data_IF_307026595270
#
_entry.id   IF_307026595270
#
_cell.length_a   1.000
_cell.length_b   1.000
_cell.length_c   1.000
_cell.angle_alpha   90.00
_cell.angle_beta   90.00
_cell.angle_gamma   90.00
#
_symmetry.space_group_name_H-M   'P 1'
#
loop_
_entity.id
_entity.type
_entity.pdbx_description
1 polymer ?
#
# COMPACT_ATOMS: atom_id res chain seq x y z
N UNK A 1 -19.55 -29.83 -6.34
CA UNK A 1 -19.44 -28.78 -7.26
C UNK A 1 -18.45 -27.91 -7.58
N UNK A 2 -18.39 -27.55 -8.76
CA UNK A 2 -17.60 -26.30 -9.40
C UNK A 2 -18.13 -24.97 -8.80
N UNK A 3 -17.17 -24.15 -7.98
CA UNK A 3 -18.19 -22.94 -7.25
C UNK A 3 -18.00 -21.98 -9.06
N UNK A 4 -18.88 -21.13 -8.68
CA UNK A 4 -18.89 -19.83 -9.36
C UNK A 4 -17.40 -19.21 -10.45
N UNK A 5 -16.65 -19.26 -9.39
CA UNK A 5 -15.71 -18.40 -9.47
C UNK A 5 -14.39 -19.72 -10.35
N UNK A 6 -14.67 -21.53 -10.20
CA UNK A 6 -14.07 -21.87 -11.27
C UNK A 6 -14.83 -22.08 -12.63
N UNK A 7 -15.58 -21.72 -13.10
CA UNK A 7 -16.39 -21.92 -14.22
C UNK A 7 -15.98 -20.45 -14.55
N UNK A 8 -15.70 -19.21 -13.99
CA UNK A 8 -15.51 -18.08 -14.67
C UNK A 8 -13.84 -18.27 -15.13
N UNK A 9 -13.13 -19.02 -14.40
CA UNK A 9 -11.92 -19.61 -14.49
C UNK A 9 -11.50 -20.20 -15.81
N UNK A 10 -12.21 -21.42 -15.81
CA UNK A 10 -12.14 -22.01 -16.74
C UNK A 10 -12.11 -21.73 -18.26
N UNK A 11 -13.20 -21.19 -18.36
CA UNK A 11 -14.14 -20.44 -19.34
C UNK A 11 -12.87 -19.39 -19.82
N UNK A 12 -12.26 -18.64 -18.93
CA UNK A 12 -11.38 -17.63 -19.17
C UNK A 12 -9.81 -18.26 -19.67
N UNK A 13 -9.44 -19.40 -19.27
CA UNK A 13 -8.27 -20.53 -19.50
C UNK A 13 -8.70 -20.94 -20.97
N UNK A 14 -9.95 -21.31 -21.28
CA UNK A 14 -10.07 -21.63 -22.84
C UNK A 14 -9.92 -20.81 -23.39
N UNK A 15 -10.14 -19.10 -23.73
CA UNK A 15 -10.24 -18.10 -24.08
C UNK A 15 -9.08 -17.74 -24.39
N UNK A 16 -8.01 -18.21 -23.38
CA UNK A 16 -6.59 -17.83 -23.66
C UNK A 16 -5.93 -18.39 -24.44
N UNK A 17 -6.11 -20.21 -24.48
CA UNK A 17 -5.74 -20.69 -25.64
C UNK A 17 -6.08 -21.10 -26.76
N UNK A 18 -7.63 -20.73 -26.88
CA UNK A 18 -8.16 -19.88 -28.23
C UNK A 18 -7.99 -19.07 -28.78
N UNK A 19 -7.00 -18.46 -28.03
CA UNK A 19 -6.64 -17.17 -28.82
C UNK A 19 -4.93 -17.35 -29.61
N UNK A 20 -4.66 -16.61 -30.45
CA UNK A 20 -3.38 -16.57 -31.04
C UNK A 20 -2.30 -16.30 -30.60
N UNK A 21 -2.55 -15.33 -29.18
CA UNK A 21 -1.91 -15.15 -28.06
C UNK A 21 -0.95 -16.04 -27.27
N UNK A 22 -0.51 -17.76 -27.26
CA UNK A 22 -0.47 -18.12 -26.16
C UNK A 22 1.23 -17.93 -26.01
N UNK A 23 2.05 -17.40 -25.04
CA UNK A 23 2.81 -16.74 -24.88
C UNK A 23 3.76 -18.65 -24.90
N UNK A 24 5.09 -18.43 -25.26
CA UNK A 24 5.60 -20.03 -25.01
C UNK A 24 5.71 -20.22 -23.47
N UNK A 25 5.15 -21.53 -22.45
CA UNK A 25 4.90 -21.80 -21.47
C UNK A 25 6.35 -22.57 -21.40
N UNK A 26 7.00 -23.08 -22.09
CA UNK A 26 8.21 -24.28 -21.90
C UNK A 26 8.83 -24.06 -21.11
N UNK A 27 9.38 -22.96 -20.32
CA UNK A 27 10.09 -22.29 -19.69
C UNK A 27 9.59 -22.90 -17.94
N UNK A 28 8.39 -22.79 -17.98
CA UNK A 28 7.16 -23.21 -16.58
C UNK A 28 7.47 -24.47 -16.46
N UNK A 29 7.62 -25.16 -17.34
CA UNK A 29 7.02 -27.06 -17.59
C UNK A 29 7.70 -27.60 -16.41
N UNK A 30 7.49 -28.34 -16.02
CA UNK A 30 8.15 -28.80 -14.62
C UNK A 30 8.65 -28.14 -13.28
N UNK A 31 8.45 -26.56 -13.17
CA UNK A 31 8.86 -25.71 -12.11
C UNK A 31 8.11 -25.93 -11.13
N UNK A 32 8.47 -26.54 -9.69
CA UNK A 32 7.86 -26.11 -8.94
C UNK A 32 7.16 -24.30 -8.73
N UNK A 33 5.83 -24.16 -8.14
CA UNK A 33 4.88 -22.89 -8.31
C UNK A 33 6.00 -22.38 -7.01
N UNK A 34 5.97 -20.84 -7.50
CA UNK A 34 7.09 -20.25 -5.95
C UNK A 34 6.27 -20.34 -4.74
N UNK A 35 6.87 -20.59 -3.71
CA UNK A 35 6.60 -20.67 -2.56
C UNK A 35 5.98 -19.18 -1.86
N UNK A 36 4.62 -19.06 -1.83
CA UNK A 36 4.24 -17.85 -1.40
C UNK A 36 4.11 -17.54 0.08
N UNK A 37 5.08 -17.07 0.75
CA UNK A 37 4.62 -16.80 2.00
C UNK A 37 3.04 -15.96 2.58
N UNK A 38 2.30 -16.51 2.89
CA UNK A 38 1.11 -16.09 3.61
C UNK A 38 1.02 -16.68 5.14
N UNK A 39 1.99 -16.69 5.51
CA UNK A 39 1.56 -16.98 7.04
C UNK A 39 0.94 -16.51 7.63
N UNK A 40 0.97 -14.83 7.32
CA UNK A 40 0.31 -13.82 8.26
C UNK A 40 -1.40 -13.55 7.47
N UNK A 41 -1.53 -14.65 6.77
CA UNK A 41 -2.97 -14.77 6.54
C UNK A 41 -3.84 -16.03 6.92
N UNK A 42 -5.11 -15.31 7.64
CA UNK A 42 -5.84 -16.64 7.83
C UNK A 42 -6.19 -17.30 6.58
N UNK A 43 -6.42 -18.72 6.74
CA UNK A 43 -6.89 -20.11 5.89
C UNK A 43 -7.80 -19.74 4.48
N UNK A 44 -8.71 -18.74 5.12
CA UNK A 44 -10.11 -18.47 4.38
C UNK A 44 -10.00 -17.36 4.06
N UNK A 45 -9.21 -16.79 4.10
CA UNK A 45 -8.59 -15.03 3.14
C UNK A 45 -7.65 -15.04 2.18
N UNK A 46 -6.77 -16.66 2.04
CA UNK A 46 -5.45 -16.80 1.72
C UNK A 46 -5.87 -16.53 -0.41
N UNK A 47 -6.61 -17.31 -0.53
CA UNK A 47 -7.68 -17.21 -1.49
C UNK A 47 -7.72 -15.52 -2.30
N UNK A 48 -8.60 -15.31 -1.48
CA UNK A 48 -8.95 -13.55 -2.12
C UNK A 48 -7.39 -12.48 -2.15
N UNK A 49 -7.04 -12.85 -0.85
CA UNK A 49 -5.27 -12.12 -0.85
C UNK A 49 -4.55 -12.52 -2.23
N UNK A 50 -4.60 -13.69 -2.51
CA UNK A 50 -3.72 -13.76 -3.71
C UNK A 50 -4.23 -13.17 -4.88
N UNK A 51 -5.84 -13.19 -4.85
CA UNK A 51 -5.97 -13.00 -6.58
C UNK A 51 -6.13 -11.39 -6.43
N UNK A 52 -6.20 -10.20 -5.64
CA UNK A 52 -6.18 -8.95 -5.15
C UNK A 52 -4.75 -8.78 -5.17
N UNK A 53 -3.62 -9.19 -5.02
CA UNK A 53 -1.82 -9.64 -5.06
C UNK A 53 -1.53 -9.61 -6.55
N UNK A 54 -2.53 -10.60 -7.59
CA UNK A 54 -2.20 -10.70 -8.87
C UNK A 54 -2.46 -9.87 -9.51
N UNK A 55 -3.79 -9.53 -9.37
CA UNK A 55 -4.65 -8.26 -9.87
C UNK A 55 -3.91 -6.76 -9.94
N UNK A 56 -2.95 -6.65 -9.02
CA UNK A 56 -1.75 -5.46 -8.51
C UNK A 56 -2.50 -4.33 -7.73
N UNK A 57 -3.64 -5.08 -6.87
CA UNK A 57 -4.36 -4.20 -5.82
C UNK A 57 -3.30 -4.50 -4.92
N UNK A 58 -2.74 -3.16 -4.47
CA UNK A 58 -1.91 -3.05 -3.52
C UNK A 58 -2.49 -2.34 -1.91
N UNK A 59 -2.58 -3.20 -1.14
CA UNK A 59 -3.39 -2.05 -0.16
C UNK A 59 -2.61 -0.36 0.45
N UNK A 60 -3.48 0.35 0.25
CA UNK A 60 -2.74 1.99 0.08
C UNK A 60 -1.77 1.89 1.12
N UNK A 61 -1.80 1.42 2.86
CA UNK A 61 -0.63 1.56 3.26
C UNK A 61 0.67 1.46 2.95
N UNK A 62 1.18 0.09 1.81
CA UNK A 62 2.13 -0.49 1.17
C UNK A 62 2.25 0.75 0.20
N UNK A 63 1.46 0.82 -0.70
CA UNK A 63 1.91 2.08 -1.60
C UNK A 63 1.81 3.49 -1.17
N UNK A 64 1.89 4.26 0.15
CA UNK A 64 1.81 5.22 0.94
C UNK A 64 3.39 4.80 1.23
N UNK A 65 3.63 3.72 2.15
CA UNK A 65 5.22 3.20 2.37
C UNK A 65 5.81 3.03 1.42
N UNK A 66 5.61 3.23 -0.09
CA UNK A 66 6.65 3.24 -1.20
C UNK A 66 6.60 4.46 -1.53
N UNK A 67 6.06 5.65 -1.22
CA UNK A 67 6.20 7.12 -1.85
C UNK A 67 7.05 7.75 -0.32
N UNK A 68 7.17 7.26 0.78
CA UNK A 68 7.37 7.49 1.91
C UNK A 68 9.05 7.11 1.11
N UNK A 69 9.49 5.95 1.02
CA UNK A 69 10.80 5.73 0.73
C UNK A 69 11.15 5.78 -0.27
N UNK A 70 10.57 6.32 -1.53
CA UNK A 70 10.95 6.90 -2.52
C UNK A 70 11.59 8.69 -2.58
N UNK A 71 10.58 9.61 -1.52
CA UNK A 71 10.59 10.78 -1.10
C UNK A 71 11.85 11.30 -0.18
N UNK A 72 12.57 9.95 0.59
CA UNK A 72 13.71 9.62 1.41
C UNK A 72 14.81 9.46 0.43
N UNK A 73 14.82 8.66 -0.44
CA UNK A 73 15.63 8.31 -1.58
C UNK A 73 16.07 9.99 -2.42
N UNK A 74 14.94 10.55 -2.90
CA UNK A 74 14.94 11.61 -3.49
C UNK A 74 15.59 12.63 -2.76
N UNK A 75 15.32 12.84 -1.06
CA UNK A 75 15.92 13.64 -0.18
C UNK A 75 17.70 13.65 0.45
N UNK A 76 18.12 12.36 0.12
CA UNK A 76 19.52 11.52 0.39
C UNK A 76 20.16 12.32 -1.38
N UNK A 77 19.50 12.18 -2.17
CA UNK A 77 20.34 12.96 -3.80
C UNK A 77 20.17 14.48 -4.01
N UNK A 78 19.20 14.83 -3.13
CA UNK A 78 18.78 16.24 -3.26
C UNK A 78 19.95 17.71 -2.54
N UNK A 79 20.48 17.94 -3.88
CA UNK A 79 21.53 19.20 -3.53
C UNK A 79 20.76 20.42 -3.48
N UNK A 80 19.55 20.93 -3.79
CA UNK A 80 18.96 21.98 -3.58
C UNK A 80 18.61 22.17 -2.63
N UNK A 81 18.68 23.52 -1.35
CA UNK A 81 18.52 23.26 0.14
C UNK A 81 16.54 23.97 -0.46
N UNK A 82 16.25 24.34 -0.86
CA UNK A 82 14.92 24.71 -1.52
C UNK A 82 13.45 23.67 -1.61
N UNK A 83 14.19 22.57 -2.94
CA UNK A 83 13.40 21.19 -3.28
C UNK A 83 13.82 20.32 -1.70
N UNK A 84 14.76 20.46 -1.57
CA UNK A 84 14.81 19.72 0.10
C UNK A 84 13.84 20.09 1.21
N UNK A 85 13.57 21.41 1.18
CA UNK A 85 12.75 21.73 2.43
C UNK A 85 11.25 21.09 2.28
N UNK A 86 10.82 21.06 0.59
CA UNK A 86 9.19 21.26 0.07
C UNK A 86 9.59 19.53 0.09
N UNK A 87 10.19 18.65 -0.17
CA UNK A 87 10.24 17.56 -0.15
C UNK A 87 10.18 16.84 1.06
N UNK A 88 11.19 17.55 2.48
CA UNK A 88 10.89 17.68 4.06
C UNK A 88 9.12 17.63 4.56
N UNK A 89 9.06 18.68 4.05
CA UNK A 89 7.84 18.71 3.96
C UNK A 89 6.26 17.63 3.59
N UNK A 90 6.86 17.00 2.61
CA UNK A 90 5.95 16.22 1.40
C UNK A 90 5.98 14.71 2.38
N UNK A 91 7.37 14.66 2.94
CA UNK A 91 7.63 12.68 3.31
C UNK A 91 6.95 13.08 5.16
N UNK A 92 6.88 14.13 5.68
CA UNK A 92 6.22 14.44 6.82
C UNK A 92 4.77 14.40 6.98
N UNK A 93 3.93 15.09 5.72
CA UNK A 93 2.66 13.97 5.70
C UNK A 93 2.20 12.90 5.06
N UNK A 94 3.23 12.62 4.08
CA UNK A 94 3.06 10.93 4.10
C UNK A 94 3.43 9.97 4.92
N UNK A 95 4.15 10.33 6.00
CA UNK A 95 3.62 9.68 7.36
C UNK A 95 2.59 9.75 8.63
N UNK A 96 2.74 11.21 8.21
CA UNK A 96 1.01 11.22 9.02
C UNK A 96 0.05 10.89 8.82
N UNK A 97 -0.49 10.94 7.12
CA UNK A 97 -1.12 10.21 6.49
C UNK A 97 -1.29 8.37 6.39
N UNK A 98 -0.57 7.41 6.66
CA UNK A 98 0.12 6.84 7.38
C UNK A 98 0.18 6.02 8.32
N UNK A 99 0.11 6.81 9.33
CA UNK A 99 -0.14 6.76 10.92
C UNK A 99 -1.63 7.08 11.25
N UNK A 100 -2.45 8.02 10.55
CA UNK A 100 -3.56 7.97 10.71
C UNK A 100 -4.39 7.09 9.92
N UNK A 101 -3.98 5.89 9.40
CA UNK A 101 -4.73 5.20 8.73
C UNK A 101 -4.55 3.83 9.38
N UNK A 102 -3.17 3.98 9.95
CA UNK A 102 -3.11 2.57 11.11
C UNK A 102 -3.57 2.35 12.16
N UNK A 103 -3.98 3.55 12.45
CA UNK A 103 -4.50 3.36 13.68
C UNK A 103 -3.98 4.07 14.64
N UNK A 104 -2.73 3.92 14.79
CA UNK A 104 -1.58 4.64 15.54
C UNK A 104 -1.89 6.01 16.38
N UNK A 105 -1.96 6.01 17.52
CA UNK A 105 -2.58 6.99 18.35
C UNK A 105 -1.48 8.42 17.71
N UNK A 106 -2.30 9.62 17.20
CA UNK A 106 -1.13 10.67 17.05
C UNK A 106 -0.72 11.74 17.78
N UNK A 107 0.24 10.97 18.32
CA UNK A 107 1.31 11.55 19.34
C UNK A 107 1.39 13.22 18.47
N UNK A 108 0.50 14.19 19.13
CA UNK A 108 0.52 15.39 19.28
C UNK A 108 1.39 16.18 20.62
N UNK A 109 3.18 15.80 19.92
CA UNK A 109 4.21 16.13 21.12
C UNK A 109 4.52 17.40 20.77
N UNK A 110 5.07 18.32 21.28
CA UNK A 110 5.81 19.73 21.35
C UNK A 110 6.88 19.72 19.85
N UNK A 111 7.26 18.79 19.72
CA UNK A 111 8.36 18.19 18.54
C UNK A 111 7.77 18.54 17.02
N UNK A 112 5.83 18.45 17.19
CA UNK A 112 5.10 18.02 16.07
C UNK A 112 5.17 19.12 15.57
N UNK A 113 5.76 19.26 13.80
CA UNK A 113 5.20 20.51 13.19
C UNK A 113 3.88 20.95 12.74
N UNK A 114 3.02 20.29 13.38
CA UNK A 114 1.64 20.55 13.46
C UNK A 114 1.07 21.22 14.81
N UNK A 115 1.95 20.89 15.74
CA UNK A 115 0.96 21.12 17.03
C UNK A 115 0.73 22.31 17.33
N UNK A 116 1.03 23.75 16.89
CA UNK A 116 1.25 25.20 16.91
C UNK A 116 -0.27 25.61 15.70
N UNK A 117 -0.55 24.92 14.67
CA UNK A 117 -1.11 25.34 13.98
C UNK A 117 -2.64 24.27 14.60
N UNK A 118 -2.87 23.05 14.93
CA UNK A 118 -3.50 22.68 15.64
C UNK A 118 -4.09 23.58 16.97
N UNK A 119 -3.29 23.63 18.09
CA UNK A 119 -4.12 24.46 19.48
C UNK A 119 -4.17 26.07 18.72
N UNK A 120 -3.69 26.40 17.80
CA UNK A 120 -4.37 27.39 17.51
C UNK A 120 -5.79 27.57 16.99
N UNK A 121 -6.68 26.88 16.56
CA UNK A 121 -7.78 26.05 15.62
C UNK A 121 -8.33 25.25 16.96
N UNK A 122 -7.92 24.62 17.96
CA UNK A 122 -9.12 24.21 18.82
C UNK A 122 -9.55 25.31 19.75
N UNK A 123 -10.96 26.01 19.45
CA UNK A 123 -11.61 26.60 20.80
C UNK A 123 -11.10 26.20 21.80
N UNK A 124 -10.98 26.93 23.15
CA UNK A 124 -10.74 26.43 23.90
C UNK A 124 -12.38 27.16 24.75
N UNK A 125 -12.81 25.81 25.33
CA UNK A 125 -14.32 26.42 25.79
C UNK A 125 -13.80 26.85 27.45
N UNK A 126 -13.81 28.07 27.59
CA UNK A 126 -13.83 28.18 29.27
C UNK A 126 -14.55 27.43 29.54
N UNK A 127 -14.66 26.75 30.64
CA UNK A 127 -15.39 26.27 32.32
C UNK A 127 -15.73 27.37 32.72
N UNK A 128 -17.07 28.25 32.56
CA UNK A 128 -17.68 28.95 32.98
C UNK A 128 -17.84 27.93 34.78
N UNK A 129 -17.25 28.85 35.95
CA UNK A 129 -17.63 28.40 37.14
C UNK A 129 -18.85 29.67 37.50
#
# INVERSE_FOLDING_TARGET
>A
MLNALQIIAERKIEEFFQSDRVPDLSHWKNRPLPVEDLSNVPADLRMAYKILKNAGYVPEEVALRKEIARTEDLLAHCRDEKVKFKQLKKLGYLQFKLECRMGRSLILDSDSPYYARVVEKIPVRDKEG
#
